data_IF_494818487655
#
_entry.id   IF_494818487655
#
_cell.length_a   1.000
_cell.length_b   1.000
_cell.length_c   1.000
_cell.angle_alpha   90.00
_cell.angle_beta   90.00
_cell.angle_gamma   90.00
#
_symmetry.space_group_name_H-M   'P 1'
#
loop_
_entity.id
_entity.type
_entity.pdbx_description
1 polymer ?
#
# COMPACT_ATOMS: atom_id res chain seq x y z
N UNK A 1 11.33 -8.36 -23.82
CA UNK A 1 11.25 -7.60 -22.24
C UNK A 1 10.62 -5.81 -22.88
N UNK A 2 11.31 -5.66 -23.84
CA UNK A 2 10.35 -4.10 -24.02
C UNK A 2 8.72 -3.99 -24.28
N UNK A 3 8.28 -5.07 -24.58
CA UNK A 3 6.97 -4.45 -24.67
C UNK A 3 6.15 -5.07 -23.54
N UNK A 4 6.73 -5.73 -22.28
CA UNK A 4 6.22 -6.14 -21.09
C UNK A 4 6.41 -4.90 -20.02
N UNK A 5 7.63 -3.76 -20.77
CA UNK A 5 7.82 -3.06 -20.09
C UNK A 5 6.79 -1.57 -20.22
N UNK A 6 6.55 -1.13 -21.38
CA UNK A 6 5.63 -0.48 -22.02
C UNK A 6 4.61 -0.70 -21.45
N UNK A 7 4.03 -2.09 -21.41
CA UNK A 7 2.70 -2.14 -21.16
C UNK A 7 2.13 -2.01 -19.42
N UNK A 8 3.40 -2.39 -18.63
CA UNK A 8 3.11 -2.01 -17.30
C UNK A 8 3.27 -0.25 -17.12
N UNK A 9 4.09 0.37 -18.08
CA UNK A 9 4.34 2.16 -17.95
C UNK A 9 2.74 2.43 -18.18
N UNK A 10 2.08 1.90 -19.66
CA UNK A 10 0.93 2.54 -19.99
C UNK A 10 -0.04 1.94 -18.84
N UNK A 11 -0.04 0.91 -17.73
CA UNK A 11 -1.09 0.62 -16.57
C UNK A 11 -1.21 1.60 -15.76
N UNK A 12 0.29 2.15 -15.41
CA UNK A 12 0.73 2.81 -14.43
C UNK A 12 0.22 4.11 -14.17
N UNK A 13 -0.51 5.04 -15.53
CA UNK A 13 -1.35 5.68 -15.83
C UNK A 13 -2.39 6.01 -15.94
N UNK A 14 -2.99 4.62 -15.42
CA UNK A 14 -4.33 4.73 -15.13
C UNK A 14 -4.82 5.69 -13.94
N UNK A 15 -5.69 6.59 -13.50
CA UNK A 15 -5.85 7.46 -12.54
C UNK A 15 -5.91 7.54 -11.21
N UNK A 16 -6.52 6.00 -10.97
CA UNK A 16 -7.00 4.80 -10.41
C UNK A 16 -5.58 4.27 -9.11
N UNK A 17 -4.47 4.20 -10.07
CA UNK A 17 -3.26 4.05 -9.57
C UNK A 17 -2.25 4.72 -9.03
N UNK A 18 -2.82 5.86 -9.73
CA UNK A 18 -1.80 7.46 -10.14
C UNK A 18 -2.03 7.82 -8.30
N UNK A 19 -3.81 7.82 -8.11
CA UNK A 19 -4.01 8.15 -6.85
C UNK A 19 -3.77 7.42 -5.58
N UNK A 20 -4.01 6.11 -5.48
CA UNK A 20 -3.62 5.27 -4.80
C UNK A 20 -1.79 5.03 -4.70
N UNK A 21 -1.07 5.52 -5.33
CA UNK A 21 0.24 5.54 -5.32
C UNK A 21 0.75 7.37 -4.53
N UNK A 22 -0.15 8.19 -4.97
CA UNK A 22 -0.06 9.65 -4.44
C UNK A 22 -0.07 9.13 -2.79
N UNK A 23 -1.33 8.53 -2.69
CA UNK A 23 -1.81 7.94 -1.32
C UNK A 23 -0.82 6.79 -0.34
N UNK A 24 -0.64 6.31 -0.87
CA UNK A 24 0.28 5.47 -0.47
C UNK A 24 2.16 6.41 -0.33
N UNK A 25 2.03 6.92 -1.02
CA UNK A 25 3.42 7.59 -0.86
C UNK A 25 3.01 8.72 0.51
N UNK A 26 2.05 8.85 0.77
CA UNK A 26 1.53 10.01 2.04
C UNK A 26 1.59 9.06 3.55
N UNK A 27 0.47 7.69 3.01
CA UNK A 27 0.13 7.11 3.81
C UNK A 27 1.83 6.11 4.92
N UNK A 28 2.71 6.25 4.19
CA UNK A 28 4.05 5.09 4.26
C UNK A 28 4.43 6.31 5.32
N UNK A 29 4.83 7.17 4.93
CA UNK A 29 5.78 7.81 6.09
C UNK A 29 4.67 8.42 7.24
N UNK A 30 3.00 8.61 7.38
CA UNK A 30 2.39 8.85 8.07
C UNK A 30 2.10 7.63 9.16
N UNK A 31 2.49 6.38 9.02
CA UNK A 31 2.16 4.79 9.33
C UNK A 31 3.54 4.69 10.14
N UNK A 32 4.61 5.53 9.79
CA UNK A 32 5.61 5.35 10.69
C UNK A 32 6.09 6.17 11.73
N UNK A 33 5.33 7.64 11.70
CA UNK A 33 5.15 8.98 12.25
C UNK A 33 4.10 8.62 13.25
N UNK A 34 3.35 7.61 12.99
CA UNK A 34 2.52 7.23 14.19
C UNK A 34 2.74 6.27 15.05
N UNK A 35 3.75 5.48 14.09
CA UNK A 35 4.31 4.54 14.96
C UNK A 35 5.60 4.47 16.16
N UNK A 36 6.19 5.81 15.72
CA UNK A 36 6.98 6.55 16.64
C UNK A 36 6.68 7.52 17.50
N UNK A 37 5.66 8.09 17.19
CA UNK A 37 4.35 8.74 17.99
C UNK A 37 3.86 7.87 19.38
N UNK A 38 3.26 7.40 18.99
CA UNK A 38 3.12 5.96 19.77
C UNK A 38 3.77 5.38 20.60
N UNK A 39 4.81 5.10 20.27
CA UNK A 39 5.94 4.06 20.78
C UNK A 39 6.47 4.94 21.73
N UNK A 40 6.96 6.60 22.30
CA UNK A 40 7.59 7.59 22.77
C UNK A 40 6.59 7.96 23.47
N UNK A 41 4.60 7.78 23.72
CA UNK A 41 4.24 8.32 24.78
C UNK A 41 3.72 9.55 24.29
N UNK A 42 3.82 10.17 22.98
CA UNK A 42 3.28 11.55 22.72
C UNK A 42 4.28 12.30 23.19
N UNK A 43 5.64 11.90 23.74
CA UNK A 43 6.92 13.19 23.29
C UNK A 43 7.60 13.05 22.42
N UNK A 44 7.93 13.49 21.77
CA UNK A 44 8.93 14.31 20.35
C UNK A 44 10.21 13.60 21.10
N UNK A 45 10.96 12.71 20.70
CA UNK A 45 12.59 13.06 20.91
C UNK A 45 12.90 13.48 20.05
N UNK A 46 14.24 14.86 20.61
CA UNK A 46 14.70 15.43 19.59
C UNK A 46 16.02 14.70 18.85
N UNK A 47 16.26 13.31 19.60
CA UNK A 47 17.46 12.51 18.78
C UNK A 47 17.14 11.89 17.49
N UNK A 48 16.09 12.29 17.22
CA UNK A 48 15.28 11.64 16.28
C UNK A 48 15.25 12.17 15.15
N UNK A 49 15.50 13.77 15.23
CA UNK A 49 15.74 14.94 14.11
C UNK A 49 16.35 14.78 13.32
N UNK A 50 17.93 14.41 13.61
CA UNK A 50 18.73 13.99 12.25
C UNK A 50 18.30 12.62 11.74
N UNK A 51 17.62 11.48 12.07
CA UNK A 51 17.07 10.52 11.06
C UNK A 51 15.76 10.31 10.25
N UNK A 52 15.26 12.27 10.63
CA UNK A 52 13.90 12.36 9.80
C UNK A 52 14.21 11.72 8.16
N UNK A 53 14.89 11.84 7.52
CA UNK A 53 15.33 11.34 6.08
C UNK A 53 14.99 10.29 5.98
N UNK A 54 14.81 9.11 7.02
CA UNK A 54 14.06 7.67 7.19
C UNK A 54 12.87 7.79 6.45
N UNK A 55 12.49 8.88 6.95
CA UNK A 55 10.66 8.88 6.81
C UNK A 55 10.16 9.38 5.13
N UNK A 56 10.79 9.96 4.95
CA UNK A 56 10.92 10.46 2.98
C UNK A 56 11.97 9.28 2.15
N UNK A 57 12.78 9.11 3.19
CA UNK A 57 13.16 7.36 2.48
C UNK A 57 12.43 6.45 1.86
N UNK A 58 11.08 5.94 3.21
CA UNK A 58 10.61 5.21 2.88
C UNK A 58 9.63 4.88 1.53
N UNK A 59 8.93 6.18 1.31
CA UNK A 59 8.16 5.26 -0.44
C UNK A 59 9.43 5.34 -1.37
N UNK A 60 10.11 5.50 -1.50
CA UNK A 60 11.43 5.82 -2.30
C UNK A 60 11.75 4.09 -2.72
N UNK A 61 11.92 3.33 -1.57
CA UNK A 61 11.98 1.88 -1.87
C UNK A 61 10.84 0.71 -1.71
N UNK A 62 10.06 1.52 -0.64
CA UNK A 62 8.40 0.61 -0.87
C UNK A 62 7.52 0.52 -1.98
N UNK A 63 7.41 1.73 -2.59
CA UNK A 63 6.61 1.87 -3.84
C UNK A 63 7.56 0.87 -4.90
N UNK A 64 8.56 1.18 -5.20
CA UNK A 64 8.93 0.10 -6.02
C UNK A 64 9.13 -1.41 -6.05
N UNK A 65 9.20 -1.70 -4.83
CA UNK A 65 8.63 -3.37 -3.96
C UNK A 65 7.46 -3.58 -4.60
N UNK A 66 6.72 -2.68 -3.91
CA UNK A 66 4.95 -3.03 -4.52
C UNK A 66 4.94 -3.17 -6.24
N UNK A 67 5.70 -2.27 -6.96
CA UNK A 67 5.73 -2.02 -8.27
C UNK A 67 5.99 -3.61 -8.62
N UNK A 68 7.08 -4.41 -8.27
CA UNK A 68 7.78 -5.72 -8.51
C UNK A 68 7.17 -6.98 -8.41
N UNK A 69 6.06 -6.49 -6.99
CA UNK A 69 5.94 -7.52 -6.18
C UNK A 69 4.04 -7.73 -7.33
N UNK A 70 3.91 -6.81 -7.70
CA UNK A 70 2.41 -7.23 -8.75
C UNK A 70 0.98 -6.92 -7.89
N UNK A 71 1.74 -6.09 -6.58
CA UNK A 71 0.34 -5.25 -5.85
C UNK A 71 -0.66 -4.74 -6.59
N UNK A 72 -0.29 -3.35 -7.52
CA UNK A 72 -1.53 -2.99 -8.35
C UNK A 72 -2.10 -3.51 -9.50
N UNK A 73 -1.44 -5.05 -9.79
CA UNK A 73 -2.16 -5.72 -10.80
C UNK A 73 -2.99 -6.62 -10.85
N UNK A 74 -2.87 -6.79 -9.29
CA UNK A 74 -3.64 -7.79 -8.38
C UNK A 74 -4.98 -7.37 -8.48
N UNK A 75 -4.97 -5.89 -8.31
CA UNK A 75 -5.87 -4.94 -7.69
C UNK A 75 -7.13 -5.67 -8.85
N UNK A 76 -6.66 -5.69 -10.25
CA UNK A 76 -7.42 -5.43 -11.28
C UNK A 76 -7.78 -6.37 -11.58
N UNK A 77 -7.08 -7.58 -11.29
CA UNK A 77 -6.88 -9.00 -12.00
C UNK A 77 -7.68 -10.42 -10.97
N UNK A 78 -7.75 -10.30 -9.96
CA UNK A 78 -8.26 -11.13 -8.91
C UNK A 78 -8.92 -10.47 -7.43
N UNK A 79 -10.41 -11.78 -7.69
CA UNK A 79 -10.90 -11.68 -6.59
C UNK A 79 -10.38 -11.78 -5.36
N UNK A 80 -10.31 -10.67 -4.17
CA UNK A 80 -10.34 -10.95 -2.79
C UNK A 80 -8.77 -11.33 -2.20
N UNK A 81 -8.63 -12.71 -2.12
CA UNK A 81 -7.83 -13.46 -1.13
C UNK A 81 -6.29 -13.32 -1.91
N UNK A 82 -5.91 -13.27 -2.64
CA UNK A 82 -4.48 -12.74 -3.03
C UNK A 82 -3.84 -11.28 -2.77
N UNK A 83 -5.01 -10.57 -2.81
CA UNK A 83 -4.62 -9.26 -2.73
C UNK A 83 -4.02 -8.99 -1.36
N UNK A 84 -4.38 -9.63 -0.36
CA UNK A 84 -4.37 -9.25 1.30
C UNK A 84 -2.50 -10.01 1.43
N UNK A 85 -2.43 -11.31 0.98
CA UNK A 85 -0.93 -11.76 1.18
C UNK A 85 -0.42 -11.38 0.32
N UNK A 86 -0.49 -10.17 -0.90
CA UNK A 86 0.66 -9.69 -2.21
C UNK A 86 0.80 -8.52 -0.74
N UNK A 87 -0.19 -7.84 -0.07
CA UNK A 87 -0.08 -6.74 1.05
C UNK A 87 0.77 -7.08 1.99
N UNK A 88 0.73 -8.26 2.29
CA UNK A 88 1.16 -9.04 3.44
C UNK A 88 3.00 -8.97 3.88
N UNK A 89 3.25 -9.99 2.30
CA UNK A 89 4.90 -10.23 1.94
C UNK A 89 4.88 -9.23 1.58
N UNK A 90 4.55 -7.98 1.18
CA UNK A 90 5.32 -6.67 0.40
C UNK A 90 5.51 -5.62 1.37
N UNK A 91 4.50 -5.21 2.71
CA UNK A 91 4.77 -4.89 3.58
C UNK A 91 5.82 -5.43 4.85
N UNK A 92 6.43 -6.84 4.50
CA UNK A 92 7.12 -7.63 5.15
C UNK A 92 8.66 -7.11 4.87
N UNK A 93 8.31 -7.53 3.63
CA UNK A 93 9.93 -6.86 2.56
C UNK A 93 10.09 -5.41 3.06
N UNK A 94 9.16 -4.24 3.11
CA UNK A 94 9.23 -3.05 3.46
C UNK A 94 9.99 -2.94 4.73
N UNK A 95 9.36 -3.58 5.54
CA UNK A 95 10.08 -3.85 7.21
C UNK A 95 11.05 -4.40 7.19
N UNK A 96 11.36 -5.36 6.69
CA UNK A 96 12.93 -5.81 6.17
C UNK A 96 13.85 -5.35 5.75
N UNK A 97 13.82 -4.31 4.62
CA UNK A 97 14.79 -3.06 4.46
C UNK A 97 14.86 -1.58 5.47
N UNK A 98 13.82 -1.48 5.53
CA UNK A 98 13.74 -0.09 6.91
C UNK A 98 14.79 -1.01 8.31
N UNK A 99 14.49 -1.78 8.51
CA UNK A 99 15.27 -2.47 9.81
C UNK A 99 16.38 -2.26 9.30
N UNK A 100 17.18 -3.05 7.78
CA UNK A 100 18.33 -3.03 7.29
C UNK A 100 19.19 -1.52 7.85
N UNK A 101 18.04 -0.45 6.69
CA UNK A 101 18.39 0.71 6.91
C UNK A 101 18.62 1.72 8.55
N UNK A 102 18.01 1.41 9.69
CA UNK A 102 17.51 1.48 10.90
C UNK A 102 19.01 1.41 11.56
N UNK A 103 19.94 -0.05 10.99
CA UNK A 103 21.01 -0.75 11.84
C UNK A 103 22.18 -0.51 11.20
N UNK A 104 22.32 0.12 9.60
CA UNK A 104 23.37 0.58 8.97
C UNK A 104 23.59 2.12 9.33
N UNK A 105 22.04 2.77 9.53
CA UNK A 105 22.66 4.22 9.87
C UNK A 105 22.94 4.43 11.36
N UNK A 106 23.35 3.58 12.55
CA UNK A 106 23.27 3.38 13.49
C UNK A 106 22.43 4.35 14.34
N UNK A 107 21.00 4.22 14.16
CA UNK A 107 19.80 5.30 14.55
C UNK A 107 19.89 4.47 15.98
N UNK A 108 20.39 4.77 16.91
CA UNK A 108 20.43 3.95 18.30
C UNK A 108 18.97 4.83 18.89
N UNK A 109 18.63 5.96 18.65
CA UNK A 109 17.66 6.73 18.94
C UNK A 109 16.28 6.25 18.78
N UNK A 110 16.20 5.08 17.60
CA UNK A 110 14.56 4.90 16.91
C UNK A 110 14.62 3.59 18.15
N UNK A 111 13.03 3.37 18.44
CA UNK A 111 12.80 2.66 18.92
C UNK A 111 12.47 1.29 18.44
N UNK A 112 13.28 0.38 18.38
CA UNK A 112 13.36 -0.78 17.52
C UNK A 112 11.69 -1.51 17.44
N UNK A 113 11.16 -1.33 18.64
CA UNK A 113 9.31 -1.94 18.86
C UNK A 113 8.45 -1.16 18.49
N UNK A 114 9.47 0.12 17.38
CA UNK A 114 8.17 1.39 17.04
C UNK A 114 8.20 0.46 15.37
N UNK A 115 9.60 -0.81 15.22
CA UNK A 115 9.49 -1.24 14.12
C UNK A 115 8.04 -1.86 13.43
N UNK A 116 7.68 -2.99 15.18
CA UNK A 116 6.33 -3.74 14.85
C UNK A 116 5.05 -3.06 14.49
N UNK A 117 5.07 -2.20 15.46
CA UNK A 117 3.96 -0.99 15.30
C UNK A 117 4.10 -0.45 14.12
N UNK A 118 5.05 -0.26 13.03
CA UNK A 118 5.07 0.34 11.53
C UNK A 118 4.12 -0.71 10.56
N UNK A 119 4.97 -2.10 11.38
CA UNK A 119 4.19 -3.02 10.19
C UNK A 119 2.86 -3.74 10.64
N UNK A 120 2.53 -3.24 11.44
CA UNK A 120 1.19 -3.01 12.01
C UNK A 120 0.29 -1.98 11.17
N UNK A 121 0.80 -0.90 11.49
CA UNK A 121 -0.13 0.00 10.94
C UNK A 121 0.02 0.14 9.33
N UNK A 122 1.31 -0.40 8.52
CA UNK A 122 1.87 -0.14 7.14
C UNK A 122 0.50 -1.14 7.01
N UNK A 123 0.01 -2.23 7.19
CA UNK A 123 -0.62 -3.66 6.91
C UNK A 123 -1.81 -3.16 7.30
N UNK A 124 -2.79 -2.14 7.76
CA UNK A 124 -3.58 -1.37 8.12
C UNK A 124 -4.12 -0.32 7.40
N UNK A 125 -3.48 0.38 7.09
CA UNK A 125 -2.71 1.68 6.24
C UNK A 125 -3.15 1.34 4.53
N UNK A 126 -2.40 0.58 4.57
CA UNK A 126 -2.49 0.06 2.72
C UNK A 126 -2.91 -0.87 2.43
N UNK A 127 -3.68 -1.95 3.38
CA UNK A 127 -4.53 -2.63 3.32
C UNK A 127 -6.21 -2.11 3.21
N UNK A 128 -5.97 -1.07 3.97
CA UNK A 128 -7.16 -0.19 4.17
C UNK A 128 -7.74 0.76 3.11
N UNK A 129 -6.90 1.41 2.42
CA UNK A 129 -6.81 2.40 1.19
C UNK A 129 -7.04 1.12 -0.12
N UNK A 130 -6.72 -0.05 -0.29
CA UNK A 130 -6.72 -0.87 -1.33
C UNK A 130 -8.42 -1.17 -1.18
N UNK A 131 -8.82 -1.59 -0.20
CA UNK A 131 -10.02 -2.08 0.35
C UNK A 131 -10.81 -1.09 -0.07
N UNK A 132 -10.62 0.43 0.30
CA UNK A 132 -11.90 1.50 -0.12
C UNK A 132 -11.89 1.95 -1.74
N UNK A 133 -10.60 1.65 -2.22
CA UNK A 133 -10.81 2.00 -3.44
C UNK A 133 -11.25 1.12 -4.54
N UNK A 134 -11.12 -0.23 -4.05
CA UNK A 134 -12.06 -1.32 -4.40
C UNK A 134 -13.30 -0.91 -4.24
N UNK A 135 -13.79 -0.95 -2.97
CA UNK A 135 -15.42 -0.47 -2.69
C UNK A 135 -15.85 0.41 -3.43
N UNK A 136 -15.16 1.47 -3.83
CA UNK A 136 -15.26 3.32 -5.06
C UNK A 136 -15.17 2.28 -6.00
N UNK A 137 -14.08 1.59 -6.57
CA UNK A 137 -14.61 1.12 -8.43
C UNK A 137 -15.25 -0.01 -8.43
N UNK A 138 -15.91 -0.69 -7.31
CA UNK A 138 -17.07 -2.00 -7.45
C UNK A 138 -18.13 -0.52 -7.77
N UNK A 139 -18.41 0.46 -7.38
CA UNK A 139 -19.59 1.19 -7.19
C UNK A 139 -19.57 2.17 -8.39
N UNK A 140 -18.30 2.61 -8.91
CA UNK A 140 -18.20 3.10 -10.38
C UNK A 140 -18.66 2.07 -11.69
N UNK A 141 -17.75 0.67 -11.30
CA UNK A 141 -18.01 -0.04 -12.74
C UNK A 141 -19.34 -0.79 -12.44
N UNK A 142 -19.92 -1.12 -11.84
CA UNK A 142 -20.98 -0.81 -11.63
C UNK A 142 -22.30 -0.38 -12.69
N UNK A 143 -21.77 0.79 -13.36
CA UNK A 143 -22.94 1.49 -13.65
C UNK A 143 -22.31 1.54 -15.21
N UNK A 144 -21.29 1.76 -15.36
CA UNK A 144 -20.58 1.43 -16.83
C UNK A 144 -20.58 1.04 -17.74
N UNK A 145 -20.78 -0.79 -17.05
CA UNK A 145 -20.93 -2.00 -18.27
C UNK A 145 -21.98 -2.47 -17.46
N UNK A 146 -23.17 -2.29 -16.77
CA UNK A 146 -24.25 -3.05 -16.71
C UNK A 146 -24.79 -2.77 -17.68
N UNK A 147 -24.51 -4.12 -18.92
CA UNK A 147 -25.55 -4.12 -20.26
C UNK A 147 -26.54 -4.88 -19.53
N UNK A 148 -28.06 -3.65 -19.93
CA UNK A 148 -29.54 -4.20 -19.82
C UNK A 148 -29.61 -5.81 -20.01
N UNK A 149 -29.75 -6.55 -19.59
CA UNK A 149 -30.35 -7.76 -19.75
C UNK A 149 -31.25 -7.71 -20.03
N UNK A 150 -32.52 -8.16 -20.38
CA UNK A 150 -33.70 -8.47 -20.13
C UNK A 150 -33.76 -9.81 -20.16
N UNK A 151 -34.47 -10.22 -18.51
CA UNK A 151 -34.40 -11.78 -18.67
C UNK A 151 -35.79 -12.30 -18.81
N UNK A 152 -36.16 -12.40 -20.16
CA UNK A 152 -37.05 -13.36 -20.74
C UNK A 152 -37.32 -14.42 -20.55
N UNK A 153 -38.48 -14.60 -19.97
CA UNK A 153 -38.38 -16.48 -19.44
C UNK A 153 -38.01 -16.64 -18.30
N UNK A 154 -37.93 -16.14 -17.00
CA UNK A 154 -37.92 -16.71 -15.79
C UNK A 154 -39.55 -16.91 -16.26
N UNK A 155 -39.94 -18.10 -15.41
CA UNK A 155 -40.62 -19.09 -14.86
C UNK A 155 -41.05 -18.87 -13.45
N UNK A 156 -40.86 -19.83 -12.99
CA UNK A 156 -41.48 -20.18 -11.35
C UNK A 156 -40.73 -19.41 -10.53
N UNK A 157 -39.03 -19.75 -11.05
CA UNK A 157 -37.90 -19.15 -10.22
C UNK A 157 -37.21 -17.82 -10.68
N UNK A 158 -37.91 -16.77 -10.97
CA UNK A 158 -37.60 -15.40 -11.33
C UNK A 158 -37.56 -14.54 -10.27
#
# INVERSE_FOLDING_TARGET
MFQIIKDKIAYLFKWEILALLIVDCLLLPLALFTAVWLRLGAEWDPRINPHLWIFFSLPLWTIPLFIQLGLYRAIIKFLDDTVVYIVFIGVSASVFVLTMLIHFSNALAFPRTAIIIYWLFALVYIGGSRFMLRGVLRKIGYNANAKAVAVYGAGSAG
#
